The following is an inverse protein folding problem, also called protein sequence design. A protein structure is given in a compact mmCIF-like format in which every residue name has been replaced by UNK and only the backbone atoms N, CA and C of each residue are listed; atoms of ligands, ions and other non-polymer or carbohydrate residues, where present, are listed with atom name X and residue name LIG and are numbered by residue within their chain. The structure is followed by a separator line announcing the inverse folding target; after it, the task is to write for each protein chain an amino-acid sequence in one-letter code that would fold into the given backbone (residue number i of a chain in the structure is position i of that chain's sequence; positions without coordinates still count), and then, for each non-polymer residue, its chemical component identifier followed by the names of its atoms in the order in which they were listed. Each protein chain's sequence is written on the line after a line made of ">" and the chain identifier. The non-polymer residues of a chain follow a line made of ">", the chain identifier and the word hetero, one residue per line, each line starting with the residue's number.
data_IF_874664339470
#
_entry.id   IF_874664339470
#
_cell.length_a   1.000
_cell.length_b   1.000
_cell.length_c   1.000
_cell.angle_alpha   90.00
_cell.angle_beta   90.00
_cell.angle_gamma   90.00
#
_symmetry.space_group_name_H-M   'P 1'
#
loop_
_entity.id
_entity.type
_entity.pdbx_description
1 polymer ?
#
# COMPACT_ATOMS: atom_id res chain seq x y z
N UNK A 1 15.34 27.09 -13.55
CA UNK A 1 15.05 26.37 -14.14
C UNK A 1 16.35 24.85 -13.99
N UNK A 2 16.47 24.48 -12.90
CA UNK A 2 17.39 23.28 -13.43
C UNK A 2 16.79 22.20 -14.18
N UNK A 3 17.27 22.56 -15.75
CA UNK A 3 17.01 20.79 -16.44
C UNK A 3 18.05 20.44 -15.86
N UNK A 4 17.30 19.11 -14.78
CA UNK A 4 18.18 18.26 -14.78
C UNK A 4 18.21 17.01 -15.84
N UNK A 5 19.44 17.10 -16.52
CA UNK A 5 19.49 16.21 -17.60
C UNK A 5 19.55 14.74 -16.68
N UNK A 6 18.48 13.70 -17.10
CA UNK A 6 18.35 12.53 -16.65
C UNK A 6 19.52 11.90 -17.22
N UNK A 7 20.38 11.74 -15.91
CA UNK A 7 21.87 10.81 -16.49
C UNK A 7 20.54 9.32 -15.77
N UNK A 8 21.19 8.15 -17.41
CA UNK A 8 20.83 6.98 -17.26
C UNK A 8 20.09 6.52 -16.02
N UNK A 9 18.74 6.15 -15.68
CA UNK A 9 18.28 5.35 -14.72
C UNK A 9 18.26 4.25 -14.35
N UNK A 10 19.77 3.95 -14.31
CA UNK A 10 20.46 2.32 -14.08
C UNK A 10 19.91 1.87 -13.11
N UNK A 11 18.61 1.19 -13.10
CA UNK A 11 18.16 0.59 -12.03
C UNK A 11 19.47 -0.71 -11.30
N UNK A 12 19.69 0.13 -10.61
CA UNK A 12 20.16 -0.40 -9.55
C UNK A 12 20.37 -1.88 -9.07
N UNK A 13 20.67 -2.65 -9.16
CA UNK A 13 20.03 -4.31 -9.06
C UNK A 13 20.82 -3.64 -7.32
N UNK A 14 20.68 -3.10 -6.55
CA UNK A 14 21.35 -3.23 -4.88
C UNK A 14 19.87 -2.53 -4.46
N UNK A 15 19.69 -3.47 -3.01
CA UNK A 15 19.04 -3.03 -2.16
C UNK A 15 19.48 -1.83 -1.54
N UNK A 16 18.85 -1.19 -1.49
CA UNK A 16 18.19 0.47 -0.64
C UNK A 16 18.48 0.60 0.88
N UNK A 17 19.30 0.12 1.49
CA UNK A 17 19.58 -0.27 2.75
C UNK A 17 19.28 0.89 3.85
N UNK A 18 19.24 2.28 2.83
CA UNK A 18 19.47 3.36 3.64
C UNK A 18 17.99 3.89 4.30
N UNK A 19 18.46 4.30 5.61
CA UNK A 19 17.15 5.14 6.68
C UNK A 19 17.03 6.24 6.64
N UNK A 20 15.38 6.23 6.31
CA UNK A 20 14.73 7.34 6.14
C UNK A 20 15.40 8.77 6.56
N UNK A 21 15.94 8.82 8.00
CA UNK A 21 16.12 9.72 8.84
C UNK A 21 17.78 10.14 8.20
N UNK A 22 18.11 9.48 7.29
CA UNK A 22 19.31 9.39 6.51
C UNK A 22 19.29 10.98 4.98
N UNK A 23 17.73 10.91 5.20
CA UNK A 23 17.25 11.77 3.80
C UNK A 23 17.15 13.66 4.46
N UNK A 24 17.48 13.82 6.12
CA UNK A 24 17.21 14.95 6.51
C UNK A 24 17.84 15.89 5.73
N UNK A 25 18.88 16.05 5.51
CA UNK A 25 19.99 17.00 5.56
C UNK A 25 19.92 17.04 3.55
N UNK A 26 18.88 16.73 2.98
CA UNK A 26 18.73 16.38 1.26
C UNK A 26 17.82 17.23 0.96
N UNK A 27 16.74 17.92 2.01
CA UNK A 27 15.90 19.43 1.54
C UNK A 27 16.37 20.83 1.14
N UNK A 28 18.02 20.89 1.14
CA UNK A 28 17.76 22.30 0.74
C UNK A 28 17.76 22.29 -0.73
N UNK A 29 17.54 21.39 -1.94
CA UNK A 29 17.15 21.34 -3.17
C UNK A 29 16.05 20.70 -3.80
N UNK A 30 15.84 19.69 -2.97
CA UNK A 30 14.57 18.89 -3.21
C UNK A 30 13.50 18.85 -2.50
N UNK A 31 12.35 18.66 -2.76
CA UNK A 31 11.31 18.59 -2.01
C UNK A 31 11.29 17.97 -0.83
N UNK A 32 10.61 18.38 -0.09
CA UNK A 32 9.92 17.26 1.28
C UNK A 32 9.16 16.09 1.04
N UNK A 33 10.01 14.95 0.97
CA UNK A 33 9.56 13.94 0.95
C UNK A 33 8.18 13.02 1.86
N UNK A 34 6.66 12.90 1.83
CA UNK A 34 6.16 12.24 2.61
C UNK A 34 5.53 11.26 1.91
N UNK A 35 5.74 10.40 3.11
CA UNK A 35 5.05 8.67 2.67
C UNK A 35 3.71 8.78 3.70
N UNK A 36 3.06 7.69 2.70
CA UNK A 36 1.53 7.39 3.84
C UNK A 36 1.50 6.10 3.82
N UNK A 37 0.75 5.55 4.93
CA UNK A 37 0.28 4.32 5.18
C UNK A 37 -0.99 4.68 6.17
N UNK A 38 -1.81 2.91 5.72
CA UNK A 38 -3.42 3.41 6.49
C UNK A 38 -3.26 2.78 7.83
N UNK A 39 -3.56 2.96 8.73
CA UNK A 39 -3.72 2.42 9.96
C UNK A 39 -5.01 1.68 9.46
N UNK A 40 -4.68 0.16 9.81
CA UNK A 40 -5.73 -1.02 9.72
C UNK A 40 -7.01 -0.84 10.72
N UNK A 41 -6.38 -0.85 12.09
CA UNK A 41 -7.48 -0.28 13.25
C UNK A 41 -8.45 0.88 13.39
N UNK A 42 -8.12 1.59 12.85
CA UNK A 42 -8.69 2.85 12.70
C UNK A 42 -9.71 2.77 11.61
N UNK A 43 -9.13 2.18 10.58
CA UNK A 43 -9.92 1.98 9.38
C UNK A 43 -11.02 1.38 9.59
N UNK A 44 -10.81 0.19 10.25
CA UNK A 44 -11.95 -0.94 10.75
C UNK A 44 -13.17 -0.13 11.43
N UNK A 45 -12.92 0.26 12.55
CA UNK A 45 -13.40 1.12 13.79
C UNK A 45 -14.20 1.98 13.11
N UNK A 46 -13.11 2.94 12.11
CA UNK A 46 -14.33 3.95 11.67
C UNK A 46 -14.25 5.15 12.49
N UNK A 47 -13.41 5.36 13.17
CA UNK A 47 -12.82 6.09 14.74
C UNK A 47 -11.09 6.43 14.17
N UNK A 48 -10.98 8.05 14.73
CA UNK A 48 -9.77 8.53 14.82
C UNK A 48 -9.43 9.03 13.20
N UNK A 49 -7.94 9.28 13.18
CA UNK A 49 -7.42 9.24 11.56
C UNK A 49 -6.94 8.00 11.30
N UNK A 50 -7.52 7.51 10.14
CA UNK A 50 -6.41 6.01 9.18
C UNK A 50 -5.16 6.45 8.93
N UNK A 51 -5.18 8.02 8.36
CA UNK A 51 -3.59 8.00 8.10
C UNK A 51 -2.55 8.28 8.69
N UNK A 52 -1.34 7.28 8.11
CA UNK A 52 -0.04 7.94 8.60
C UNK A 52 0.92 8.40 7.86
N UNK A 53 1.38 9.67 8.84
CA UNK A 53 2.25 9.92 7.57
C UNK A 53 3.57 9.39 7.99
N UNK A 54 4.89 9.70 6.93
CA UNK A 54 5.75 9.10 7.35
C UNK A 54 6.92 9.71 6.78
N UNK A 55 7.83 10.87 7.13
CA UNK A 55 8.33 11.88 6.97
C UNK A 55 9.93 11.24 7.26
N UNK A 56 10.72 11.75 7.10
CA UNK A 56 12.54 12.15 7.37
C UNK A 56 12.93 12.59 8.99
N UNK A 57 12.10 13.24 9.31
CA UNK A 57 12.33 13.93 10.95
C UNK A 57 11.49 13.18 11.24
N UNK A 58 9.61 13.22 11.11
CA UNK A 58 8.64 12.64 12.08
C UNK A 58 7.52 11.49 11.27
N UNK A 59 6.83 10.78 12.37
CA UNK A 59 6.22 9.58 11.78
C UNK A 59 4.89 10.29 12.93
N UNK A 60 3.42 10.03 12.13
CA UNK A 60 2.41 10.28 13.52
C UNK A 60 1.13 10.21 12.47
N UNK A 61 0.39 11.03 13.22
CA UNK A 61 -1.07 10.82 12.43
C UNK A 61 -1.54 12.35 12.56
N UNK A 62 -1.84 12.58 10.97
CA UNK A 62 -2.08 14.08 11.19
C UNK A 62 -3.07 15.04 11.66
N UNK A 63 -4.31 14.54 11.73
CA UNK A 63 -5.51 14.85 12.51
C UNK A 63 -5.56 15.25 13.77
N UNK A 64 -4.84 14.21 14.07
CA UNK A 64 -4.64 14.56 16.08
C UNK A 64 -3.82 15.00 15.94
N UNK A 65 -2.22 15.78 15.17
CA UNK A 65 -1.20 16.13 15.63
C UNK A 65 -0.19 15.49 16.40
N UNK A 66 -0.32 14.01 16.47
CA UNK A 66 0.54 13.33 17.54
C UNK A 66 1.47 12.40 16.82
N UNK A 67 2.60 12.82 17.07
CA UNK A 67 4.20 12.42 16.14
C UNK A 67 5.53 12.09 16.93
N UNK A 68 6.29 11.12 16.39
CA UNK A 68 7.23 10.47 16.89
C UNK A 68 8.40 11.13 15.83
N UNK A 69 9.50 10.69 16.60
CA UNK A 69 10.90 11.25 15.63
C UNK A 69 10.92 9.60 15.22
N UNK A 70 11.43 9.63 13.56
CA UNK A 70 10.90 8.93 12.86
C UNK A 70 11.84 7.39 13.18
N UNK A 71 13.27 8.17 13.79
CA UNK A 71 14.11 7.09 14.19
C UNK A 71 13.72 6.26 15.30
N UNK A 72 12.96 6.72 15.93
CA UNK A 72 11.64 5.99 17.12
C UNK A 72 10.38 5.12 16.32
N UNK A 73 9.73 5.34 15.40
CA UNK A 73 9.23 4.74 14.29
C UNK A 73 9.00 3.29 15.25
N UNK A 74 7.71 2.43 15.75
CA UNK A 74 8.30 1.51 15.83
C UNK A 74 8.85 0.59 17.11
N UNK A 75 9.45 1.86 17.95
CA UNK A 75 9.57 1.40 19.21
C UNK A 75 8.37 1.32 20.18
N UNK A 76 9.00 0.65 21.16
CA UNK A 76 7.44 0.39 22.24
C UNK A 76 7.83 1.87 23.15
N UNK A 77 6.78 2.01 22.96
CA UNK A 77 6.01 3.02 24.16
C UNK A 77 5.13 2.63 25.51
N UNK A 78 4.82 3.42 26.47
CA UNK A 78 3.99 3.47 27.54
C UNK A 78 4.28 4.99 28.24
N UNK A 79 2.63 4.92 27.96
CA UNK A 79 2.44 6.47 28.28
C UNK A 79 2.94 8.01 27.80
N UNK A 80 3.23 8.16 26.58
CA UNK A 80 4.35 9.30 25.94
C UNK A 80 5.74 9.00 26.24
N UNK A 81 6.45 7.91 26.83
CA UNK A 81 7.26 7.89 26.99
C UNK A 81 8.08 6.33 26.30
N UNK A 82 9.15 6.37 25.52
CA UNK A 82 9.69 5.66 24.55
C UNK A 82 10.61 4.46 25.91
N UNK A 83 10.05 3.64 26.26
CA UNK A 83 10.75 1.92 27.13
C UNK A 83 11.51 1.17 26.26
N UNK A 84 11.96 1.25 25.62
CA UNK A 84 12.85 0.32 24.62
C UNK A 84 12.58 0.59 23.11
N UNK A 85 14.06 1.11 22.84
CA UNK A 85 13.99 1.56 20.90
C UNK A 85 14.37 -0.14 19.95
N UNK A 86 13.59 0.67 18.97
CA UNK A 86 14.02 -0.66 17.89
C UNK A 86 14.86 0.02 16.86
N UNK A 87 15.20 -0.76 16.05
CA UNK A 87 16.08 -0.85 14.59
C UNK A 87 14.93 0.21 14.07
N UNK A 88 15.59 1.58 13.56
CA UNK A 88 14.98 2.64 12.59
C UNK A 88 15.03 1.52 11.23
N UNK A 89 13.36 1.92 10.81
CA UNK A 89 13.22 0.98 9.57
C UNK A 89 13.65 1.35 8.20
N UNK A 90 14.63 0.67 7.01
CA UNK A 90 15.29 1.29 6.27
C UNK A 90 14.03 1.41 5.22
N UNK A 91 14.23 2.41 4.08
CA UNK A 91 14.13 2.33 3.04
C UNK A 91 12.52 1.19 2.28
N UNK A 92 13.88 -0.18 2.24
CA UNK A 92 12.97 -1.03 1.44
C UNK A 92 12.47 -1.60 2.40
N UNK A 93 11.84 -1.60 3.62
CA UNK A 93 10.84 -1.93 4.45
C UNK A 93 9.66 -1.15 4.64
N UNK A 94 9.80 0.25 4.47
CA UNK A 94 8.51 1.31 4.28
C UNK A 94 8.09 1.54 3.05
N UNK A 95 8.84 1.07 1.59
CA UNK A 95 8.49 0.57 0.40
C UNK A 95 7.52 -0.42 0.32
N UNK A 96 8.20 -1.49 1.08
CA UNK A 96 7.06 -2.82 1.12
C UNK A 96 6.01 -2.95 2.26
N UNK A 97 5.72 -2.38 2.39
CA UNK A 97 4.76 -1.75 4.00
C UNK A 97 3.56 -0.88 3.00
N UNK A 98 4.19 0.13 1.65
CA UNK A 98 3.35 0.85 0.99
C UNK A 98 3.30 0.19 -0.47
N UNK A 99 4.01 -1.30 -0.35
CA UNK A 99 3.24 -1.61 -1.57
C UNK A 99 2.50 -3.02 -1.34
N UNK A 100 1.63 -3.65 -0.06
CA UNK A 100 1.41 -4.47 0.37
C UNK A 100 0.09 -4.36 0.72
N UNK A 101 -1.12 -4.16 -0.55
CA UNK A 101 -2.54 -4.55 -0.53
C UNK A 101 -2.59 -5.77 -0.46
N UNK A 102 -4.20 -6.10 0.28
CA UNK A 102 -4.79 -7.19 0.48
C UNK A 102 -4.71 -7.81 -0.91
N UNK A 103 -4.62 -7.00 -2.29
CA UNK A 103 -5.07 -7.95 -3.42
C UNK A 103 -3.57 -7.79 -4.14
N UNK A 104 -2.64 -6.66 -3.91
CA UNK A 104 -1.37 -7.46 -3.81
C UNK A 104 -0.91 -8.92 -2.96
N UNK A 105 -1.29 -9.51 -2.19
CA UNK A 105 -1.80 -10.59 -1.37
C UNK A 105 -2.41 -11.88 -2.43
N UNK A 106 -3.58 -11.51 -2.72
CA UNK A 106 -4.13 -12.64 -3.87
C UNK A 106 -2.38 -12.43 -4.99
N UNK A 107 -2.77 -11.61 -5.74
CA UNK A 107 -1.71 -12.10 -6.94
C UNK A 107 -0.30 -12.39 -6.39
N UNK A 108 0.03 -11.72 -5.33
CA UNK A 108 1.86 -12.37 -4.65
C UNK A 108 1.63 -13.69 -4.44
N UNK A 109 0.57 -14.47 -3.76
CA UNK A 109 0.35 -15.49 -3.88
C UNK A 109 0.16 -16.65 -4.81
N UNK A 110 -0.75 -16.50 -5.69
CA UNK A 110 -1.14 -16.59 -6.82
C UNK A 110 -0.36 -16.93 -8.11
N UNK A 111 0.41 -16.21 -8.46
CA UNK A 111 1.72 -15.46 -9.38
C UNK A 111 3.07 -15.84 -8.84
N UNK A 112 3.36 -15.42 -7.61
CA UNK A 112 4.79 -14.82 -7.47
C UNK A 112 5.11 -16.50 -6.71
N UNK A 113 4.39 -16.79 -6.04
CA UNK A 113 4.44 -18.50 -5.47
C UNK A 113 5.03 -19.73 -6.47
N UNK A 114 3.84 -19.15 -7.45
CA UNK A 114 3.81 -20.12 -8.59
C UNK A 114 5.23 -19.74 -9.55
N UNK A 115 5.52 -18.85 -10.04
CA UNK A 115 6.45 -18.23 -10.95
C UNK A 115 7.98 -18.67 -10.14
N UNK A 116 8.12 -18.56 -8.53
CA UNK A 116 9.27 -18.96 -7.99
C UNK A 116 9.44 -20.66 -8.06
N UNK A 117 8.17 -21.22 -7.61
CA UNK A 117 8.52 -22.75 -7.60
C UNK A 117 8.20 -23.48 -8.67
N UNK A 118 7.43 -22.58 -10.10
CA UNK A 118 7.81 -23.56 -11.24
C UNK A 118 9.43 -22.66 -11.82
N UNK A 119 10.11 -21.94 -11.56
CA UNK A 119 11.16 -21.63 -12.14
C UNK A 119 12.34 -22.62 -11.39
N UNK A 120 11.94 -22.51 -10.28
CA UNK A 120 12.61 -23.13 -9.42
C UNK A 120 12.50 -24.81 -9.57
N UNK A 121 11.43 -25.82 -9.73
CA UNK A 121 10.98 -26.97 -9.99
C UNK A 121 11.48 -27.74 -10.79
N UNK A 122 11.69 -26.66 -11.99
CA UNK A 122 12.01 -26.89 -13.38
C UNK A 122 13.70 -26.87 -13.22
N UNK A 123 14.22 -26.62 -12.49
CA UNK A 123 15.66 -26.60 -11.85
C UNK A 123 16.34 -27.83 -11.45
N UNK A 124 15.64 -28.20 -10.03
CA UNK A 124 16.03 -28.89 -9.48
C UNK A 124 16.16 -30.74 -10.27
N UNK A 125 17.47 -30.94 -10.24
CA UNK A 125 17.47 -32.29 -10.97
C UNK A 125 17.81 -33.76 -9.48
N UNK A 126 17.50 -33.34 -8.58
CA UNK A 126 17.52 -34.11 -7.18
C UNK A 126 16.31 -35.28 -7.19
N UNK A 127 16.45 -36.30 -7.47
CA UNK A 127 15.83 -37.48 -7.62
C UNK A 127 15.58 -37.74 -6.18
N UNK A 128 15.78 -37.11 -4.76
CA UNK A 128 14.88 -37.26 -3.25
C UNK A 128 13.93 -36.18 -3.78
N UNK A 129 13.59 -35.50 -4.24
CA UNK A 129 12.90 -33.76 -4.30
C UNK A 129 11.73 -34.52 -4.30
N UNK A 130 10.71 -33.92 -3.23
CA UNK A 130 9.56 -34.57 -2.91
C UNK A 130 8.71 -34.27 -4.07
N UNK A 131 7.42 -34.79 -4.09
CA UNK A 131 6.31 -34.65 -5.53
C UNK A 131 6.26 -33.26 -5.64
N UNK A 132 7.06 -32.52 -6.26
CA UNK A 132 6.59 -30.59 -6.28
C UNK A 132 5.35 -30.55 -6.34
N UNK A 133 4.50 -31.39 -7.14
CA UNK A 133 3.10 -31.18 -7.73
C UNK A 133 2.19 -31.18 -6.40
N UNK A 134 2.24 -32.57 -5.58
CA UNK A 134 1.67 -32.01 -4.49
C UNK A 134 1.45 -31.45 -3.67
N UNK A 135 2.90 -31.22 -3.19
CA UNK A 135 3.40 -30.12 -2.66
C UNK A 135 2.85 -28.28 -2.97
N UNK A 136 2.84 -28.32 -4.22
CA UNK A 136 2.06 -27.03 -4.73
C UNK A 136 1.05 -26.37 -5.13
N UNK A 137 0.00 -28.28 -5.04
CA UNK A 137 -1.60 -28.51 -5.10
C UNK A 137 -1.88 -28.20 -3.60
N UNK A 138 -1.43 -28.61 -2.72
CA UNK A 138 -1.45 -28.40 -1.24
C UNK A 138 -1.14 -26.81 -1.10
N UNK A 139 -0.57 -25.92 -1.47
CA UNK A 139 -0.74 -24.68 -1.00
C UNK A 139 -1.49 -23.85 -2.16
N UNK A 140 -2.08 -24.17 -3.61
CA UNK A 140 -2.84 -23.66 -3.78
C UNK A 140 -3.81 -23.75 -3.17
N UNK A 141 -4.19 -24.82 -3.01
CA UNK A 141 -5.77 -25.57 -2.20
C UNK A 141 -5.77 -24.55 -0.92
N UNK A 142 -5.01 -24.30 -0.77
CA UNK A 142 -4.58 -23.11 0.75
C UNK A 142 -4.73 -21.76 0.57
N UNK A 143 -4.57 -21.22 -0.50
CA UNK A 143 -4.64 -19.69 -0.99
C UNK A 143 -5.98 -19.99 -1.59
N UNK A 144 -6.93 -20.77 -2.46
CA UNK A 144 -8.02 -20.74 -2.67
C UNK A 144 -9.27 -21.06 -1.72
N UNK A 145 -8.71 -21.57 -0.52
CA UNK A 145 -9.32 -21.90 0.53
C UNK A 145 -9.49 -20.79 1.38
N UNK A 146 -8.57 -20.14 1.67
CA UNK A 146 -8.33 -18.51 2.47
C UNK A 146 -9.52 -17.79 1.59
N UNK A 147 -9.54 -17.68 0.13
CA UNK A 147 -10.08 -16.36 -1.06
C UNK A 147 -11.93 -17.23 -0.66
N UNK A 148 -11.94 -18.24 -0.75
CA UNK A 148 -13.00 -19.51 -0.48
C UNK A 148 -14.15 -18.59 0.70
N UNK A 149 -13.59 -18.45 1.88
CA UNK A 149 -13.76 -17.94 3.18
C UNK A 149 -13.78 -16.92 3.38
N UNK A 150 -13.04 -15.67 2.42
CA UNK A 150 -13.42 -14.70 2.61
C UNK A 150 -14.34 -14.03 1.67
N UNK A 151 -14.66 -14.98 0.91
CA UNK A 151 -16.12 -14.53 -0.22
C UNK A 151 -17.28 -15.04 0.08
N UNK A 152 -17.26 -15.75 1.88
CA UNK A 152 -18.35 -16.36 2.55
C UNK A 152 -18.45 -18.09 1.35
N UNK A 153 -17.46 -18.51 0.78
CA UNK A 153 -18.21 -19.98 -0.14
C UNK A 153 -17.73 -20.86 0.85
N UNK A 154 -18.23 -22.29 1.14
CA UNK A 154 -17.87 -23.16 1.87
C UNK A 154 -16.17 -23.94 1.42
N UNK A 155 -15.19 -24.00 2.16
CA UNK A 155 -13.58 -24.44 1.27
C UNK A 155 -13.80 -26.61 1.84
N UNK A 156 -14.61 -26.52 2.02
CA UNK A 156 -14.51 -28.45 1.97
C UNK A 156 -14.17 -29.38 1.13
N UNK A 157 -14.38 -29.01 0.03
CA UNK A 157 -13.60 -29.60 -0.98
C UNK A 157 -12.24 -29.40 -1.03
N UNK A 158 -11.98 -28.24 -0.88
CA UNK A 158 -10.04 -27.77 -0.79
C UNK A 158 -9.78 -28.37 0.04
N UNK A 159 -10.45 -28.29 1.17
CA UNK A 159 -9.89 -29.07 2.38
C UNK A 159 -9.49 -30.51 2.17
N UNK A 160 -10.36 -30.92 1.58
CA UNK A 160 -10.56 -32.87 1.47
C UNK A 160 -9.21 -33.07 0.41
N UNK A 161 -8.70 -31.84 -0.61
CA UNK A 161 -7.77 -31.97 -1.39
C UNK A 161 -6.33 -31.72 -0.78
N UNK A 162 -6.41 -30.42 0.17
CA UNK A 162 -5.50 -30.27 1.32
C UNK A 162 -5.33 -31.70 1.88
N UNK A 163 -6.02 -32.32 2.78
CA UNK A 163 -5.84 -33.33 3.49
C UNK A 163 -5.35 -34.69 2.62
N UNK A 164 -5.44 -35.00 1.55
CA UNK A 164 -5.12 -36.13 1.01
C UNK A 164 -3.77 -35.85 0.31
N UNK A 165 -3.55 -34.88 -0.49
CA UNK A 165 -2.40 -34.56 -1.07
C UNK A 165 -0.82 -34.54 0.54
N UNK A 166 -1.63 -34.13 1.39
CA UNK A 166 -0.70 -33.97 2.79
C UNK A 166 -0.57 -35.36 3.57
N UNK A 167 -1.83 -36.08 3.24
CA UNK A 167 -1.28 -37.87 3.67
C UNK A 167 -0.28 -38.43 3.20
N UNK A 168 -0.24 -38.35 1.56
CA UNK A 168 0.85 -38.85 0.68
C UNK A 168 2.08 -38.18 1.03
N UNK A 169 1.97 -37.13 1.00
CA UNK A 169 3.59 -36.42 1.27
C UNK A 169 4.03 -36.76 2.55
N UNK A 170 3.09 -36.93 3.96
CA UNK A 170 3.79 -37.48 5.08
C UNK A 170 3.74 -38.87 5.51
N UNK A 171 3.35 -39.53 4.32
CA UNK A 171 3.15 -40.83 4.61
C UNK A 171 2.35 -41.32 6.10
N UNK A 172 1.35 -40.60 6.01
CA UNK A 172 0.29 -40.83 6.90
C UNK A 172 0.66 -40.46 8.60
N UNK A 173 1.73 -39.74 8.89
CA UNK A 173 1.98 -39.59 10.13
C UNK A 173 1.33 -38.68 11.06
N UNK A 174 0.59 -37.83 10.53
CA UNK A 174 -0.03 -36.28 10.91
C UNK A 174 -1.50 -36.23 10.68
N UNK A 175 -2.15 -37.23 11.06
CA UNK A 175 -3.72 -37.46 10.84
C UNK A 175 -4.48 -36.45 12.14
N UNK A 176 -3.78 -36.01 12.59
CA UNK A 176 -4.55 -34.97 13.96
C UNK A 176 -4.59 -33.93 13.92
N UNK A 177 -4.21 -33.10 12.14
CA UNK A 177 -4.14 -31.86 12.44
C UNK A 177 -5.06 -31.03 11.10
N UNK A 178 -5.96 -32.36 10.62
CA UNK A 178 -6.98 -32.13 9.91
C UNK A 178 -8.76 -32.16 10.30
N UNK A 179 -9.15 -31.80 11.65
CA UNK A 179 -10.21 -31.63 12.42
C UNK A 179 -10.79 -30.17 11.85
N UNK A 180 -11.54 -29.98 10.48
CA UNK A 180 -12.37 -29.09 9.75
C UNK A 180 -13.82 -29.17 10.45
N UNK A 181 -13.88 -28.64 11.68
CA UNK A 181 -15.23 -28.59 11.69
C UNK A 181 -15.86 -27.96 10.82
N UNK A 182 -17.15 -27.93 10.81
CA UNK A 182 -17.95 -27.28 9.46
C UNK A 182 -17.91 -25.99 9.67
N UNK A 183 -17.64 -25.21 9.06
CA UNK A 183 -16.66 -23.73 9.43
C UNK A 183 -18.59 -22.50 9.45
N UNK A 184 -18.83 -22.05 10.42
CA UNK A 184 -19.70 -21.30 10.61
C UNK A 184 -19.48 -20.03 9.84
N UNK A 185 -19.63 -19.55 8.33
CA UNK A 185 -19.51 -18.98 7.95
C UNK A 185 -20.09 -17.79 7.83
N UNK A 186 -20.93 -17.54 9.14
CA UNK A 186 -22.28 -16.33 9.35
C UNK A 186 -20.84 -15.53 10.45
N UNK A 187 -20.25 -16.41 11.12
CA UNK A 187 -19.22 -15.20 12.00
C UNK A 187 -17.93 -14.73 11.12
N UNK A 188 -17.86 -13.85 10.44
CA UNK A 188 -16.70 -13.76 9.39
C UNK A 188 -15.11 -13.96 10.45
N UNK A 189 -15.34 -13.62 11.72
CA UNK A 189 -14.14 -13.30 12.46
C UNK A 189 -13.58 -14.59 13.02
N UNK A 190 -14.27 -15.64 13.09
CA UNK A 190 -14.12 -16.66 13.83
C UNK A 190 -13.70 -17.65 12.41
N UNK A 191 -14.52 -17.42 11.24
CA UNK A 191 -13.91 -18.07 10.51
C UNK A 191 -12.51 -17.84 9.99
N UNK A 192 -12.11 -16.71 9.54
CA UNK A 192 -10.68 -15.78 9.76
C UNK A 192 -9.71 -15.85 10.48
N UNK A 193 -10.24 -16.44 11.86
CA UNK A 193 -9.14 -16.71 12.64
C UNK A 193 -9.03 -18.61 12.87
N UNK A 194 -10.11 -19.06 12.41
CA UNK A 194 -10.11 -20.61 12.05
C UNK A 194 -8.46 -20.68 11.05
N UNK A 195 -9.35 -19.91 9.87
CA UNK A 195 -8.45 -19.89 8.77
C UNK A 195 -6.44 -19.97 9.03
N UNK A 196 -6.49 -18.59 9.59
CA UNK A 196 -5.33 -18.28 9.75
C UNK A 196 -4.89 -19.57 10.50
N UNK A 197 -5.02 -20.15 11.54
CA UNK A 197 -4.57 -21.23 12.58
C UNK A 197 -4.49 -22.49 11.37
N UNK A 198 -5.26 -22.77 10.83
CA UNK A 198 -5.07 -23.98 9.82
C UNK A 198 -3.83 -23.72 8.55
N UNK A 199 -3.86 -22.57 8.11
CA UNK A 199 -2.84 -22.12 7.41
C UNK A 199 -1.56 -22.39 7.73
N UNK A 200 -1.29 -21.77 9.01
CA UNK A 200 -0.15 -21.53 9.70
C UNK A 200 0.41 -23.12 10.54
N UNK A 201 -0.55 -24.01 10.78
CA UNK A 201 -0.50 -25.48 11.18
C UNK A 201 0.14 -26.08 9.75
N UNK A 202 -0.76 -26.00 8.41
CA UNK A 202 -0.09 -26.46 7.32
C UNK A 202 1.14 -26.26 6.87
N UNK A 203 1.40 -25.10 7.26
CA UNK A 203 2.89 -24.27 6.77
C UNK A 203 3.62 -24.94 8.13
N UNK A 204 3.58 -25.05 8.99
CA UNK A 204 4.50 -25.26 9.89
C UNK A 204 4.96 -27.07 10.01
N UNK A 205 3.70 -27.83 9.22
CA UNK A 205 3.58 -29.91 9.24
C UNK A 205 4.76 -29.58 7.76
N UNK A 206 4.80 -28.58 6.60
CA UNK A 206 5.54 -28.35 5.64
C UNK A 206 6.70 -28.49 5.48
N UNK A 207 6.99 -27.44 6.39
CA UNK A 207 8.26 -26.93 6.62
C UNK A 207 9.24 -28.07 7.24
N UNK A 208 8.37 -28.54 8.86
CA UNK A 208 9.49 -29.82 9.46
C UNK A 208 9.67 -30.97 8.16
N UNK A 209 8.38 -31.01 7.76
CA UNK A 209 8.40 -32.58 6.62
C UNK A 209 9.83 -32.02 5.25
N UNK A 210 10.04 -30.97 4.91
CA UNK A 210 10.81 -30.74 4.11
C UNK A 210 11.86 -29.73 3.70
N UNK A 211 12.67 -29.37 5.25
CA UNK A 211 13.53 -28.48 5.52
C UNK A 211 14.67 -28.33 4.56
N UNK A 212 14.17 -27.41 3.77
CA UNK A 212 15.06 -27.20 2.54
C UNK A 212 14.51 -25.55 2.77
N UNK A 213 15.92 -24.68 2.69
CA UNK A 213 15.62 -23.75 1.96
C UNK A 213 14.72 -22.30 1.33
N UNK A 214 14.16 -22.88 0.37
CA UNK A 214 13.47 -22.49 -0.25
C UNK A 214 11.80 -22.49 -0.01
N UNK A 215 11.61 -23.59 0.43
CA UNK A 215 10.27 -23.79 1.40
C UNK A 215 10.57 -22.86 2.97
N UNK A 216 11.04 -22.89 3.29
CA UNK A 216 11.66 -22.16 4.62
C UNK A 216 11.25 -20.64 4.64
N UNK A 217 11.74 -20.14 2.88
CA UNK A 217 11.53 -18.85 2.82
C UNK A 217 9.79 -18.61 2.07
N UNK A 218 8.92 -19.26 1.33
CA UNK A 218 8.01 -19.63 0.98
C UNK A 218 7.07 -19.42 2.10
N UNK A 219 7.34 -20.58 3.50
CA UNK A 219 6.82 -20.59 4.59
C UNK A 219 6.72 -19.16 5.42
N UNK A 220 7.64 -19.14 5.47
CA UNK A 220 7.85 -17.31 6.16
C UNK A 220 7.46 -16.23 5.95
N UNK A 221 7.14 -16.38 4.22
CA UNK A 221 5.97 -15.38 3.61
C UNK A 221 4.90 -16.08 3.77
N UNK A 222 4.34 -16.76 3.96
CA UNK A 222 3.26 -17.17 4.17
C UNK A 222 2.26 -17.00 5.64
N UNK A 223 3.90 -17.16 6.83
CA UNK A 223 3.69 -17.14 8.02
C UNK A 223 3.41 -15.49 8.41
N UNK A 224 4.58 -14.40 7.38
CA UNK A 224 4.42 -13.13 7.67
C UNK A 224 3.09 -12.40 7.37
N UNK A 225 2.66 -13.39 6.05
CA UNK A 225 1.15 -12.52 5.25
C UNK A 225 0.09 -12.93 6.66
N UNK A 226 -0.39 -14.13 6.85
CA UNK A 226 -1.31 -15.05 7.68
C UNK A 226 -1.40 -14.15 8.77
N UNK A 227 0.21 -13.73 9.39
CA UNK A 227 0.09 -12.94 10.81
C UNK A 227 -0.02 -11.61 10.58
N UNK A 228 0.47 -10.82 9.61
CA UNK A 228 0.65 -9.51 9.19
C UNK A 228 1.95 -8.70 10.01
N UNK A 229 2.68 -9.80 10.29
CA UNK A 229 3.85 -9.40 11.14
C UNK A 229 4.77 -8.00 10.26
N UNK A 230 4.55 -7.85 8.90
CA UNK A 230 5.38 -6.90 8.05
C UNK A 230 4.76 -5.20 8.76
N UNK A 231 3.85 -5.24 8.27
CA UNK A 231 3.16 -4.08 9.12
C UNK A 231 2.85 -3.65 10.02
N UNK A 232 3.04 -4.66 10.89
CA UNK A 232 3.12 -4.65 12.75
C UNK A 232 4.06 -3.71 13.43
N UNK A 233 4.00 -2.45 13.97
CA UNK A 233 4.72 -1.79 14.75
C UNK A 233 3.63 -1.86 16.21
N UNK A 234 5.03 -1.38 16.96
CA UNK A 234 4.27 -0.93 18.56
C UNK A 234 3.79 0.43 18.31
N UNK A 235 2.55 0.74 19.21
CA UNK A 235 1.91 2.12 19.04
C UNK A 235 2.27 3.07 19.80
N UNK A 236 3.15 4.02 19.26
CA UNK A 236 3.79 5.21 20.42
C UNK A 236 2.35 5.94 21.38
N UNK A 237 1.29 5.51 21.00
CA UNK A 237 0.20 6.60 21.83
C UNK A 237 -0.11 5.41 22.59
N UNK A 238 0.48 4.28 23.28
CA UNK A 238 -0.17 3.29 23.98
C UNK A 238 -0.38 4.12 25.59
N UNK A 239 -1.87 3.60 26.14
CA UNK A 239 -1.98 4.27 27.07
C UNK A 239 -1.33 5.83 27.83
N UNK A 240 -1.55 6.52 26.41
CA UNK A 240 -1.91 8.00 26.87
C UNK A 240 -3.13 8.51 27.35
N UNK A 241 -2.59 9.68 28.47
CA UNK A 241 -3.43 9.86 29.19
C UNK A 241 -4.66 11.44 28.42
N UNK A 242 -4.16 11.82 27.35
CA UNK A 242 -4.65 12.86 26.48
C UNK A 242 -6.10 12.72 26.07
N UNK A 243 -7.02 13.28 26.35
CA UNK A 243 -8.52 13.27 25.94
C UNK A 243 -8.72 13.74 24.76
N UNK A 244 -8.02 14.10 23.86
CA UNK A 244 -7.84 14.49 22.38
C UNK A 244 -7.41 13.62 21.76
N UNK A 245 -7.22 12.44 22.23
CA UNK A 245 -6.17 11.15 21.05
C UNK A 245 -7.72 10.35 21.46
N UNK A 246 -8.12 9.72 20.19
CA UNK A 246 -8.99 8.84 20.39
C UNK A 246 -8.75 7.37 20.81
N UNK A 247 -9.82 6.91 21.78
CA UNK A 247 -9.81 5.93 22.28
C UNK A 247 -9.43 4.90 22.17
N UNK A 248 -9.82 4.39 20.46
CA UNK A 248 -9.07 3.52 19.50
C UNK A 248 -7.71 3.52 19.69
N UNK A 249 -7.11 4.53 19.28
CA UNK A 249 -5.68 4.49 18.72
C UNK A 249 -4.83 4.70 20.55
N UNK A 250 -5.15 4.22 21.91
CA UNK A 250 -4.89 4.00 23.56
C UNK A 250 -5.17 2.59 23.63
N UNK A 251 -6.03 2.03 23.14
CA UNK A 251 -5.98 0.58 23.94
C UNK A 251 -5.15 -0.73 23.36
N UNK A 252 -4.21 -0.28 21.98
CA UNK A 252 -3.47 -1.89 21.79
C UNK A 252 -2.03 -1.47 21.97
N UNK A 253 -0.97 -2.67 21.87
CA UNK A 253 0.03 -2.43 22.11
C UNK A 253 0.65 -1.91 20.99
N UNK A 254 0.19 -2.76 20.10
CA UNK A 254 0.30 -2.63 18.50
C UNK A 254 -0.43 -2.15 17.30
N UNK A 255 0.38 -1.56 16.32
CA UNK A 255 -0.72 -1.41 15.33
C UNK A 255 -0.42 -1.80 14.07
N UNK A 256 -1.24 -2.40 13.07
CA UNK A 256 -1.23 -2.74 11.82
C UNK A 256 -1.41 -1.61 10.84
N UNK A 257 -0.10 -1.29 9.72
CA UNK A 257 -0.27 -0.57 9.19
C UNK A 257 -0.10 -1.24 7.81
N UNK A 258 -0.49 -0.95 6.69
CA UNK A 258 -1.10 -1.36 5.38
C UNK A 258 -1.07 0.26 4.47
N UNK A 259 -1.36 -0.40 3.03
CA UNK A 259 -0.85 0.30 1.83
C UNK A 259 -2.19 1.63 2.16
N UNK A 260 -1.50 2.92 1.61
CA UNK A 260 -2.68 3.98 1.54
C UNK A 260 -3.87 3.81 0.39
N UNK A 261 -3.69 3.07 -0.62
CA UNK A 261 -4.08 2.79 -1.75
C UNK A 261 -5.11 1.89 -1.01
N UNK A 262 -5.71 1.06 -0.54
CA UNK A 262 -6.73 0.46 0.24
C UNK A 262 -7.71 1.48 0.78
N UNK A 263 -7.06 2.53 1.34
CA UNK A 263 -8.21 3.60 1.45
C UNK A 263 -8.36 4.82 0.46
N UNK A 264 -7.37 5.52 0.03
CA UNK A 264 -6.85 6.70 -0.84
C UNK A 264 -6.03 6.87 -1.77
N UNK A 265 -6.14 6.60 -3.20
CA UNK A 265 -4.49 5.97 -3.93
C UNK A 265 -4.14 7.64 -4.31
N UNK A 266 -4.09 8.59 -2.92
CA UNK A 266 -3.79 9.43 -3.51
C UNK A 266 -3.02 10.56 -1.75
N UNK A 267 -1.77 11.11 -1.83
CA UNK A 267 -1.77 10.94 -0.06
C UNK A 267 -1.99 12.71 -0.46
N UNK A 268 -3.60 13.17 0.01
CA UNK A 268 -3.74 14.75 0.28
C UNK A 268 -4.08 14.83 1.41
N UNK A 269 -4.40 14.34 2.70
CA UNK A 269 -4.98 14.25 3.80
C UNK A 269 -3.37 14.83 4.48
N UNK A 270 -2.27 13.98 3.83
CA UNK A 270 -1.07 14.31 4.13
C UNK A 270 -0.32 15.60 3.68
N UNK A 271 -1.02 16.01 2.38
CA UNK A 271 -0.49 17.44 2.12
C UNK A 271 -1.61 18.25 3.12
N UNK A 272 -2.57 18.21 3.03
CA UNK A 272 -3.60 19.21 3.57
C UNK A 272 -3.39 19.48 5.31
N UNK A 273 -2.72 18.68 6.07
CA UNK A 273 -1.97 19.11 7.44
C UNK A 273 -2.38 20.80 7.68
N UNK A 274 -3.19 21.75 8.33
CA UNK A 274 -2.84 23.13 8.35
C UNK A 274 -1.81 23.58 8.46
N UNK A 275 -0.88 22.62 9.41
CA UNK A 275 0.48 23.67 9.45
C UNK A 275 1.76 23.73 8.28
N UNK A 276 0.74 22.95 7.51
CA UNK A 276 1.79 23.09 6.28
C UNK A 276 1.50 24.44 5.21
N UNK A 277 0.32 24.85 5.41
CA UNK A 277 -0.20 26.38 4.86
C UNK A 277 -0.36 26.32 3.11
N UNK A 278 -1.02 25.11 2.50
CA UNK A 278 -0.44 24.51 1.51
C UNK A 278 -1.62 25.66 0.05
N UNK A 279 -0.76 26.18 -0.44
CA UNK A 279 -1.59 27.39 -1.51
C UNK A 279 -2.12 26.27 -3.28
N UNK A 280 -1.55 25.44 -3.28
CA UNK A 280 -1.38 24.87 -4.74
C UNK A 280 -1.22 23.61 -4.42
N UNK A 281 -1.84 22.36 -4.59
CA UNK A 281 -1.83 20.96 -5.08
C UNK A 281 -1.83 20.42 -6.74
N UNK A 282 -0.47 19.93 -6.95
CA UNK A 282 -0.27 19.59 -8.27
C UNK A 282 -0.70 17.86 -8.01
N UNK A 283 -1.87 17.48 -8.33
CA UNK A 283 -1.90 15.46 -7.93
C UNK A 283 -1.57 15.16 -9.36
N UNK A 284 -1.01 14.20 -9.79
CA UNK A 284 -0.76 13.34 -11.04
C UNK A 284 -1.41 12.17 -10.72
N UNK A 285 -2.53 11.77 -11.61
CA UNK A 285 -3.33 10.60 -11.16
C UNK A 285 -2.47 9.42 -11.82
N UNK A 286 -2.63 8.33 -10.94
CA UNK A 286 -2.14 7.00 -11.73
C UNK A 286 -3.04 5.65 -11.42
N UNK A 287 -4.17 6.14 -11.54
CA UNK A 287 -5.29 5.10 -10.49
C UNK A 287 -5.79 4.04 -11.54
N UNK A 288 -6.05 2.96 -11.45
CA UNK A 288 -6.43 2.31 -12.01
C UNK A 288 -7.99 2.10 -12.42
N UNK A 289 -8.28 2.64 -13.25
CA UNK A 289 -9.83 2.44 -13.71
C UNK A 289 -10.37 4.16 -13.81
N UNK A 290 -11.26 4.59 -12.76
CA UNK A 290 -12.01 6.41 -13.14
C UNK A 290 -10.68 7.35 -12.10
N UNK A 291 -10.00 7.90 -13.56
CA UNK A 291 -9.15 8.90 -13.03
C UNK A 291 -9.52 10.00 -12.27
N UNK A 292 -10.66 10.31 -11.77
CA UNK A 292 -11.26 11.18 -10.97
C UNK A 292 -11.79 10.09 -9.33
N UNK A 293 -11.43 9.73 -9.22
CA UNK A 293 -11.93 8.54 -7.83
C UNK A 293 -11.45 9.66 -6.88
N UNK A 294 -9.58 9.13 -7.04
CA UNK A 294 -9.53 10.06 -5.77
C UNK A 294 -9.36 11.46 -5.30
N UNK A 295 -9.34 12.02 -6.59
CA UNK A 295 -9.51 13.77 -6.36
C UNK A 295 -11.05 14.08 -5.69
N UNK A 296 -12.38 13.46 -6.07
CA UNK A 296 -13.35 12.87 -5.96
C UNK A 296 -14.04 12.53 -4.28
N UNK A 297 -12.85 11.38 -3.54
CA UNK A 297 -13.44 10.87 -2.50
C UNK A 297 -12.37 11.55 -1.36
N UNK A 298 -11.58 12.54 -1.82
CA UNK A 298 -10.68 13.87 -1.30
C UNK A 298 -11.76 14.99 -0.64
N UNK A 299 -12.32 14.97 -1.55
CA UNK A 299 -13.54 16.63 -1.29
C UNK A 299 -14.31 15.58 -0.70
N UNK A 300 -15.11 14.91 -0.67
CA UNK A 300 -16.38 14.38 0.03
C UNK A 300 -15.66 13.96 1.41
N UNK A 301 -14.10 13.53 1.84
CA UNK A 301 -13.72 13.03 3.20
C UNK A 301 -13.48 14.72 3.97
N UNK A 302 -12.94 15.33 3.02
CA UNK A 302 -12.41 16.90 3.17
C UNK A 302 -13.78 17.41 3.47
N UNK A 303 -14.63 17.50 3.10
CA UNK A 303 -16.33 17.93 3.29
C UNK A 303 -16.71 17.52 4.35
N UNK A 304 -16.59 16.55 4.93
CA UNK A 304 -17.37 15.37 6.00
C UNK A 304 -16.36 15.69 7.12
N UNK A 305 -15.39 15.65 6.78
CA UNK A 305 -13.99 16.10 8.24
C UNK A 305 -13.81 17.54 8.35
N UNK A 306 -14.19 18.76 7.89
CA UNK A 306 -14.64 19.90 8.12
C UNK A 306 -13.11 20.75 7.56
N UNK A 307 -12.36 19.65 6.52
CA UNK A 307 -10.82 20.10 6.17
C UNK A 307 -11.32 20.86 4.99
N UNK A 308 -10.60 22.44 4.66
CA UNK A 308 -10.59 23.44 3.34
C UNK A 308 -10.24 22.36 2.60
N UNK A 309 -10.98 22.11 1.46
CA UNK A 309 -10.90 21.59 -0.10
C UNK A 309 -11.27 22.04 -1.06
N UNK A 310 -11.11 22.28 -2.40
CA UNK A 310 -12.16 23.19 -3.09
C UNK A 310 -13.08 21.55 -4.16
N UNK A 311 -14.57 22.45 -3.94
CA UNK A 311 -15.19 21.25 -4.65
C UNK A 311 -14.59 20.68 -5.82
N UNK A 312 -15.16 19.43 -6.19
CA UNK A 312 -14.65 18.90 -7.57
C UNK A 312 -15.78 18.61 -8.78
N UNK A 313 -16.29 19.36 -9.63
CA UNK A 313 -17.04 19.49 -10.64
C UNK A 313 -16.68 18.53 -11.77
N UNK A 314 -17.12 17.40 -12.12
CA UNK A 314 -16.25 17.09 -13.64
C UNK A 314 -17.43 16.88 -14.57
N UNK A 315 -17.42 17.35 -15.53
CA UNK A 315 -18.37 17.13 -16.39
C UNK A 315 -18.38 15.64 -17.01
N UNK A 316 -19.67 15.19 -17.31
CA UNK A 316 -19.69 13.57 -17.82
C UNK A 316 -18.89 13.29 -18.40
N UNK A 317 -18.54 13.73 -19.62
CA UNK A 317 -18.22 13.41 -20.92
C UNK A 317 -16.45 13.02 -20.44
N UNK A 318 -16.07 13.71 -19.32
CA UNK A 318 -14.40 13.86 -19.03
C UNK A 318 -14.50 12.53 -18.16
N UNK A 319 -14.89 12.33 -17.91
CA UNK A 319 -14.88 10.82 -16.81
C UNK A 319 -14.73 9.81 -17.89
N UNK A 320 -15.29 9.71 -18.66
CA UNK A 320 -14.71 8.14 -19.94
C UNK A 320 -13.93 9.04 -21.29
N UNK A 321 -13.98 10.53 -21.21
CA UNK A 321 -12.57 10.94 -22.22
C UNK A 321 -11.92 12.14 -21.30
N UNK A 322 -11.42 11.74 -20.50
CA UNK A 322 -10.36 12.62 -19.07
C UNK A 322 -9.57 13.81 -20.24
N UNK A 323 -9.59 14.86 -20.16
CA UNK A 323 -8.41 15.55 -20.41
C UNK A 323 -7.45 15.74 -20.05
N UNK A 324 -5.83 16.17 -20.51
CA UNK A 324 -5.07 16.40 -19.34
C UNK A 324 -4.66 17.36 -18.77
N UNK A 325 -5.54 18.53 -17.84
CA UNK A 325 -5.63 19.08 -17.22
C UNK A 325 -6.69 19.88 -16.54
N UNK A 326 -6.90 19.52 -15.29
CA UNK A 326 -8.18 20.11 -14.34
C UNK A 326 -7.66 20.57 -13.57
N UNK A 327 -8.40 22.04 -13.17
CA UNK A 327 -8.31 22.83 -12.03
C UNK A 327 -9.35 23.23 -11.32
N UNK A 328 -9.04 22.78 -9.79
CA UNK A 328 -10.61 23.01 -8.90
C UNK A 328 -9.97 24.31 -7.70
N UNK A 329 -11.09 24.99 -8.02
CA UNK A 329 -10.74 26.15 -6.83
C UNK A 329 -12.12 26.40 -5.79
N UNK A 330 -11.68 26.82 -4.77
CA UNK A 330 -12.66 27.03 -4.02
C UNK A 330 -12.37 28.53 -2.81
N UNK A 331 -13.17 28.92 -1.93
CA UNK A 331 -12.80 30.20 -1.50
C UNK A 331 -12.04 29.05 0.11
N UNK A 332 -10.81 29.90 0.40
CA UNK A 332 -9.81 29.55 1.41
C UNK A 332 -9.92 28.46 1.31
N UNK A 333 -9.57 27.67 0.23
CA UNK A 333 -8.98 26.41 -0.07
C UNK A 333 -7.79 26.35 -0.94
N UNK A 334 -6.58 25.57 -0.42
CA UNK A 334 -5.49 25.38 -2.03
C UNK A 334 -6.35 24.97 -3.36
N UNK A 335 -5.78 25.87 -4.19
CA UNK A 335 -5.99 25.26 -5.74
C UNK A 335 -5.65 23.96 -5.55
N UNK A 336 -6.50 23.37 -6.30
CA UNK A 336 -5.86 21.68 -6.65
C UNK A 336 -5.72 21.56 -8.71
N UNK A 337 -4.66 21.17 -8.86
CA UNK A 337 -4.38 21.07 -10.07
C UNK A 337 -4.40 19.58 -10.28
N UNK A 338 -5.03 18.55 -11.34
CA UNK A 338 -5.21 17.41 -11.36
C UNK A 338 -5.42 16.65 -13.03
N UNK A 339 -3.90 16.10 -13.06
CA UNK A 339 -3.71 15.59 -14.27
C UNK A 339 -3.77 13.99 -14.07
N UNK A 340 -4.46 13.31 -15.05
CA UNK A 340 -4.74 12.37 -15.37
C UNK A 340 -3.63 11.74 -16.09
N UNK A 341 -3.17 10.63 -15.54
CA UNK A 341 -1.90 9.99 -16.17
C UNK A 341 -2.47 9.27 -18.05
N UNK A 342 -3.35 8.63 -18.31
CA UNK A 342 -4.03 8.57 -20.04
C UNK A 342 -5.11 9.51 -19.80
N UNK A 343 -5.23 10.39 -20.58
CA UNK A 343 -6.17 11.28 -21.16
C UNK A 343 -6.07 11.06 -23.23
N UNK A 344 -7.23 12.04 -23.20
CA UNK A 344 -7.67 12.25 -24.97
C UNK A 344 -6.35 12.71 -25.47
N UNK A 345 -5.58 13.57 -24.98
CA UNK A 345 -4.91 14.66 -25.31
C UNK A 345 -3.11 13.85 -25.44
N UNK A 346 -2.95 12.70 -24.78
CA UNK A 346 -1.68 11.20 -24.75
C UNK A 346 -1.72 10.43 -25.54
N UNK A 347 -3.46 10.18 -25.25
CA UNK A 347 -3.72 8.16 -25.76
C UNK A 347 -4.95 8.41 -27.13
N UNK A 348 -5.24 9.99 -27.54
CA UNK A 348 -6.30 9.51 -28.43
C UNK A 348 -7.80 9.20 -28.09
N UNK A 349 -8.57 8.54 -28.82
CA UNK A 349 -9.58 8.13 -28.20
C UNK A 349 -9.31 6.37 -27.54
N UNK A 350 -8.37 5.83 -27.53
CA UNK A 350 -8.17 4.85 -27.18
C UNK A 350 -7.38 4.27 -25.81
N UNK A 351 -8.15 5.48 -25.08
CA UNK A 351 -7.93 5.04 -23.81
C UNK A 351 -7.84 3.69 -22.46
N UNK A 352 -8.79 3.33 -22.94
CA UNK A 352 -8.34 1.74 -22.42
C UNK A 352 -7.66 1.01 -22.88
N UNK A 353 -7.36 0.61 -24.11
CA UNK A 353 -5.82 0.11 -24.42
C UNK A 353 -4.96 0.32 -23.61
N UNK A 354 -4.75 2.05 -23.39
CA UNK A 354 -3.72 1.99 -22.89
C UNK A 354 -3.42 1.91 -21.32
N UNK A 355 -4.32 1.88 -20.99
CA UNK A 355 -4.85 1.44 -19.17
C UNK A 355 -4.56 -0.25 -18.77
N UNK A 356 -5.04 -1.20 -19.83
CA UNK A 356 -5.16 -1.96 -19.92
C UNK A 356 -3.15 -2.96 -20.41
N UNK A 357 -2.84 -2.31 -20.80
CA UNK A 357 -1.48 -2.38 -21.25
C UNK A 357 -0.38 -2.26 -20.16
N UNK A 358 -1.34 -1.13 -18.99
CA UNK A 358 -0.28 -0.45 -17.86
C UNK A 358 -1.04 -0.46 -16.43
N UNK A 359 -1.90 -1.84 -16.95
CA UNK A 359 -2.46 -2.06 -15.30
C UNK A 359 -1.64 -2.25 -14.59
N UNK A 360 -2.27 -2.17 -13.01
CA UNK A 360 -1.29 -2.40 -12.19
C UNK A 360 -0.70 -3.87 -11.32
N UNK A 361 -1.30 -4.72 -11.89
CA UNK A 361 -1.34 -5.84 -12.00
C UNK A 361 -0.50 -6.49 -13.12
N UNK A 362 0.68 -6.29 -13.76
CA UNK A 362 1.18 -6.67 -15.03
C UNK A 362 2.71 -7.11 -14.69
N UNK A 363 3.32 -8.29 -15.53
CA UNK A 363 4.78 -8.60 -15.49
C UNK A 363 5.59 -7.12 -15.56
N UNK A 364 6.84 -7.46 -15.61
CA UNK A 364 8.22 -6.51 -15.61
C UNK A 364 8.04 -5.79 -16.87
N UNK A 365 7.94 -4.78 -16.62
CA UNK A 365 8.07 -3.98 -17.66
C UNK A 365 9.55 -3.91 -19.02
N UNK A 366 9.72 -4.43 -20.03
CA UNK A 366 10.40 -4.17 -20.59
C UNK A 366 11.47 -2.87 -21.14
N UNK A 367 12.15 -2.58 -21.80
CA UNK A 367 12.51 -0.67 -21.65
C UNK A 367 11.48 -0.13 -22.84
N UNK A 368 11.15 -0.84 -23.43
CA UNK A 368 10.06 -0.62 -24.67
C UNK A 368 8.87 0.52 -23.86
N UNK A 369 8.24 -0.66 -23.31
CA UNK A 369 7.08 0.04 -21.82
C UNK A 369 7.63 0.95 -20.95
N UNK A 370 8.92 0.60 -20.41
CA UNK A 370 8.95 1.72 -19.59
C UNK A 370 9.30 3.31 -20.37
N UNK A 371 9.93 3.02 -21.42
CA UNK A 371 9.83 4.80 -21.87
C UNK A 371 9.04 5.36 -22.75
N UNK A 372 7.70 4.26 -23.22
CA UNK A 372 6.86 5.24 -23.79
C UNK A 372 5.94 5.00 -22.54
N UNK A 373 5.71 4.78 -21.49
CA UNK A 373 4.98 4.77 -20.28
C UNK A 373 5.42 6.47 -19.80
N UNK A 374 7.01 6.49 -19.75
CA UNK A 374 7.72 7.66 -19.28
C UNK A 374 7.55 8.83 -20.55
N UNK A 375 7.22 8.59 -21.80
CA UNK A 375 6.93 9.63 -22.61
C UNK A 375 5.53 10.27 -22.38
N UNK A 376 4.53 9.44 -21.93
CA UNK A 376 3.49 9.91 -22.20
C UNK A 376 3.31 10.33 -20.21
N UNK A 377 3.68 10.04 -19.49
CA UNK A 377 3.90 10.95 -18.42
C UNK A 377 4.45 12.27 -18.49
N UNK A 378 5.24 12.25 -19.18
CA UNK A 378 6.16 13.28 -19.33
C UNK A 378 5.50 14.71 -20.38
N UNK A 379 5.21 13.64 -21.23
CA UNK A 379 3.98 15.04 -22.17
C UNK A 379 2.20 15.79 -21.29
N UNK A 380 2.04 15.12 -20.34
CA UNK A 380 0.79 15.62 -19.54
C UNK A 380 1.69 16.76 -18.84
N UNK A 381 3.47 17.02 -18.59
CA UNK A 381 3.58 18.17 -18.04
C UNK A 381 3.96 18.98 -18.73
N UNK A 382 4.64 18.63 -20.16
CA UNK A 382 5.54 19.79 -20.60
C UNK A 382 4.16 20.56 -21.67
N UNK A 383 3.43 19.49 -22.33
CA UNK A 383 2.18 20.01 -22.86
C UNK A 383 1.38 21.11 -21.85
N UNK A 384 1.64 20.85 -20.43
CA UNK A 384 0.62 21.89 -19.84
C UNK A 384 1.59 22.83 -18.95
N UNK A 385 2.97 23.05 -19.48
CA UNK A 385 3.93 23.93 -18.63
C UNK A 385 3.55 24.84 -18.41
N UNK A 386 2.91 25.84 -19.68
CA UNK A 386 1.98 26.95 -19.41
C UNK A 386 1.37 27.53 -18.80
N UNK A 387 0.30 26.19 -18.74
CA UNK A 387 -0.68 26.28 -17.26
C UNK A 387 -0.33 26.17 -16.32
N UNK A 388 0.66 25.22 -15.93
CA UNK A 388 0.86 24.82 -14.62
C UNK A 388 1.65 26.00 -14.29
N UNK A 389 2.43 27.24 -14.94
CA UNK A 389 3.42 28.00 -14.42
C UNK A 389 2.31 29.21 -14.35
N UNK A 390 1.22 29.29 -14.58
CA UNK A 390 -0.23 30.83 -14.64
C UNK A 390 -0.30 30.18 -13.89
N UNK A 391 -1.00 29.32 -12.74
CA UNK A 391 -1.45 29.09 -12.29
C UNK A 391 -0.49 28.74 -10.57
N UNK A 392 0.55 28.18 -10.54
CA UNK A 392 1.57 29.00 -9.34
C UNK A 392 1.93 30.23 -9.30
N UNK A 393 2.19 30.97 -10.07
CA UNK A 393 2.49 32.29 -10.24
C UNK A 393 0.95 32.97 -9.56
N UNK A 394 -0.09 32.29 -9.94
CA UNK A 394 -1.47 33.17 -9.51
C UNK A 394 -1.33 32.88 -7.88
N UNK A 395 -0.95 31.39 -7.73
CA UNK A 395 -0.90 30.91 -6.36
C UNK A 395 0.13 31.73 -5.20
N UNK A 396 1.26 32.09 -5.97
CA UNK A 396 2.13 32.77 -5.23
C UNK A 396 1.54 34.56 -5.03
N UNK A 397 0.94 35.03 -6.10
CA UNK A 397 0.48 36.52 -6.30
C UNK A 397 -0.59 36.67 -5.12
N UNK A 398 -1.62 35.44 -4.74
CA UNK A 398 -2.57 35.48 -3.71
C UNK A 398 -2.07 35.23 -2.38
N UNK A 399 -0.90 34.21 -1.86
CA UNK A 399 -0.09 34.97 -0.67
C UNK A 399 0.33 35.67 -0.73
N UNK A 400 1.23 36.77 -1.35
CA UNK A 400 1.63 38.27 -0.74
C UNK A 400 0.66 38.48 -0.58
N UNK A 401 -0.72 38.74 -0.90
CA UNK A 401 -1.82 39.55 -1.31
C UNK A 401 -1.75 39.32 0.59
N UNK A 402 -2.19 38.45 0.75
CA UNK A 402 -2.84 37.99 2.58
C UNK A 402 -2.22 38.27 3.42
N UNK A 403 -0.90 38.16 3.11
CA UNK A 403 0.30 38.62 4.30
C UNK A 403 0.55 40.41 4.22
N UNK A 404 -0.12 40.74 3.11
CA UNK A 404 0.07 42.74 3.26
C UNK A 404 -1.77 43.06 3.77
N UNK A 405 -2.09 42.15 3.94
CA UNK A 405 -4.03 42.68 4.16
C UNK A 405 -4.15 41.99 5.76
N UNK A 406 -3.06 41.36 6.35
CA UNK A 406 -3.03 40.98 7.26
C UNK A 406 -1.49 41.86 8.62
#
# INVERSE_FOLDING_TARGET
>A
MVVTKYKEVKLKRSINEHRLTGQRNKHNKDPFPIYTVIDKQCKQNREGDPCFEISPHEAGYSLIGAFVETSSFGSQFYNGRKIKDQPEIDMLYLQGNTLCHRRVYSYFCDISLHLLFVQFVFSSTDPNSPPVGKCSQVLMDLVDMNLSVLNGIDPFDLHESIRTNLNELTGGKDQHIFQVEKLNLADKEAAQLHMRKYTLDICALLSVSFSFWPFDICFSICRCAVLWIWGRKYDFLQNMTDKTVPRALLESETRDYIDAGVLQNSPYFSVLREERDIDLIISLDFSDGDPFMTVREAAETCRKRKIPFPEVNIPDKDVKKPKDFYVFKGKNTPTVIHIPLFNVVNCGDDIDSWRYKYMTFSGPYNAEKISKLMEVAGRNISNNRAKLLKHIRAAIGQKHNKQHCD
#
